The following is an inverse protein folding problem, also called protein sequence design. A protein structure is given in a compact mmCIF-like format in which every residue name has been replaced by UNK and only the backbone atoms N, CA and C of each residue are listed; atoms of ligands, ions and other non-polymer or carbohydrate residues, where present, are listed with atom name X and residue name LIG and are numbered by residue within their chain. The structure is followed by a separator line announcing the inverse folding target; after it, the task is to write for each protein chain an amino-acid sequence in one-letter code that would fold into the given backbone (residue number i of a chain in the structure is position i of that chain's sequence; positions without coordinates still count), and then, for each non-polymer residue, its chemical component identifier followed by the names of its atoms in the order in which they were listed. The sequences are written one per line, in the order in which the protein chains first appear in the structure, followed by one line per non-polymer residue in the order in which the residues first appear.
data_IF_765479169492
#
_entry.id   IF_765479169492
#
_cell.length_a   1.000
_cell.length_b   1.000
_cell.length_c   1.000
_cell.angle_alpha   90.00
_cell.angle_beta   90.00
_cell.angle_gamma   90.00
#
_symmetry.space_group_name_H-M   'P 1'
#
loop_
_entity.id
_entity.type
_entity.pdbx_description
1 polymer ?
#
# COMPACT_ATOMS: atom_id res chain seq x y z
N UNK A 1 10.83 -4.24 35.39
CA UNK A 1 11.58 -3.28 35.57
C UNK A 1 10.86 -2.19 34.66
N UNK A 2 10.31 -1.12 34.50
CA UNK A 2 9.94 0.19 33.36
C UNK A 2 11.16 0.48 33.08
N UNK A 3 11.13 0.44 31.82
CA UNK A 3 12.03 1.45 30.38
C UNK A 3 12.71 2.35 31.10
N UNK A 4 13.79 2.91 31.12
CA UNK A 4 14.03 4.18 31.78
C UNK A 4 13.93 4.87 30.63
N UNK A 5 13.60 6.21 31.09
CA UNK A 5 13.00 7.72 30.24
C UNK A 5 13.83 7.82 29.36
N UNK A 6 14.96 7.92 29.85
CA UNK A 6 16.33 8.20 28.50
C UNK A 6 16.03 6.71 27.50
N UNK A 7 15.47 5.57 27.54
CA UNK A 7 15.77 4.26 26.65
C UNK A 7 14.66 5.18 25.52
N UNK A 8 13.54 5.72 26.14
CA UNK A 8 12.16 5.71 25.90
C UNK A 8 12.34 7.33 24.74
N UNK A 9 13.59 7.79 24.96
CA UNK A 9 13.61 9.26 24.43
C UNK A 9 14.77 8.91 23.53
N UNK A 10 15.60 8.01 23.75
CA UNK A 10 16.46 7.46 22.39
C UNK A 10 15.71 7.39 21.68
N UNK A 11 14.75 5.97 21.94
CA UNK A 11 14.02 5.13 20.95
C UNK A 11 12.83 6.02 19.88
N UNK A 12 13.16 7.46 19.71
CA UNK A 12 12.53 8.60 18.62
C UNK A 12 12.86 8.01 17.43
N UNK A 13 11.92 7.14 17.15
CA UNK A 13 12.65 6.06 15.72
C UNK A 13 12.24 7.83 14.57
N UNK A 14 13.97 7.60 13.72
CA UNK A 14 14.10 8.58 13.13
C UNK A 14 13.15 8.67 11.86
N UNK A 15 12.70 8.08 11.53
CA UNK A 15 11.47 8.01 10.80
C UNK A 15 10.32 8.67 10.85
N UNK A 16 9.78 9.32 12.01
CA UNK A 16 8.70 10.47 12.60
C UNK A 16 8.54 12.06 12.71
N UNK A 17 10.18 11.92 12.40
CA UNK A 17 10.79 13.34 12.02
C UNK A 17 10.31 13.35 10.51
N UNK A 18 9.81 15.17 10.45
CA UNK A 18 9.62 15.47 9.14
C UNK A 18 10.57 15.68 8.55
N UNK A 19 11.38 14.93 7.38
CA UNK A 19 12.03 14.79 6.13
C UNK A 19 12.83 15.59 5.34
N UNK A 20 12.74 16.70 5.98
CA UNK A 20 13.24 18.18 4.98
C UNK A 20 14.65 18.14 4.44
N UNK A 21 15.56 17.42 5.88
CA UNK A 21 17.06 17.62 5.63
C UNK A 21 16.94 16.38 5.28
N UNK A 22 16.43 15.02 5.18
CA UNK A 22 16.61 13.49 4.38
C UNK A 22 16.20 13.85 2.82
N UNK A 23 15.07 14.97 2.50
CA UNK A 23 15.03 15.12 1.54
C UNK A 23 15.55 16.14 0.55
N UNK A 24 16.70 17.32 1.35
CA UNK A 24 17.40 18.02 1.04
C UNK A 24 19.00 17.13 0.17
N UNK A 25 19.02 16.38 1.27
CA UNK A 25 20.37 15.20 1.16
C UNK A 25 20.24 14.56 -0.06
N UNK A 26 18.79 14.10 0.00
CA UNK A 26 18.50 13.33 -1.02
C UNK A 26 18.99 13.61 -2.77
N UNK A 27 18.30 15.22 -3.00
CA UNK A 27 18.13 16.07 -4.41
C UNK A 27 19.70 16.37 -4.38
N UNK A 28 20.21 16.61 -3.25
CA UNK A 28 21.94 17.03 -3.18
C UNK A 28 22.14 16.15 -4.00
N UNK A 29 22.67 14.57 -3.74
CA UNK A 29 23.01 14.02 -4.18
C UNK A 29 22.58 13.24 -5.57
N UNK A 30 21.60 13.43 -5.96
CA UNK A 30 21.01 13.72 -7.23
C UNK A 30 21.51 14.35 -8.16
N UNK A 31 21.74 15.80 -7.45
CA UNK A 31 22.47 16.93 -8.65
C UNK A 31 23.68 15.89 -9.04
N UNK A 32 24.72 15.66 -7.66
CA UNK A 32 25.89 15.35 -7.62
C UNK A 32 26.18 14.03 -8.81
N UNK A 33 25.32 13.13 -8.82
CA UNK A 33 25.27 12.16 -9.83
C UNK A 33 24.89 12.48 -11.41
N UNK A 34 23.98 13.58 -11.41
CA UNK A 34 23.80 13.99 -12.92
C UNK A 34 24.61 14.80 -13.43
N UNK A 35 25.36 15.67 -12.63
CA UNK A 35 26.30 16.47 -12.92
C UNK A 35 27.83 16.35 -13.41
N UNK A 36 28.12 14.97 -12.31
CA UNK A 36 29.28 14.59 -11.84
C UNK A 36 29.31 12.74 -12.38
N UNK A 37 28.65 12.22 -13.47
CA UNK A 37 28.48 10.58 -13.63
C UNK A 37 29.69 10.19 -13.65
N UNK A 38 30.79 10.37 -13.39
CA UNK A 38 32.12 10.09 -13.87
C UNK A 38 33.00 10.40 -12.44
N UNK A 39 32.46 10.73 -11.52
CA UNK A 39 33.45 11.18 -10.66
C UNK A 39 33.70 10.13 -9.50
N UNK A 40 34.64 10.11 -9.34
CA UNK A 40 35.09 9.34 -7.75
C UNK A 40 34.00 8.68 -6.74
N UNK A 41 33.14 10.24 -6.29
CA UNK A 41 32.00 10.27 -4.88
C UNK A 41 31.04 9.31 -6.05
N UNK A 42 30.93 9.18 -7.15
CA UNK A 42 29.21 9.10 -7.37
C UNK A 42 28.83 7.78 -7.02
N UNK A 43 29.47 6.65 -6.58
CA UNK A 43 29.50 5.19 -6.16
C UNK A 43 28.62 5.16 -4.71
N UNK A 44 29.15 6.15 -3.66
CA UNK A 44 28.71 6.54 -2.88
C UNK A 44 27.93 7.30 -2.60
N UNK A 45 27.61 8.64 -3.29
CA UNK A 45 26.56 9.21 -3.37
C UNK A 45 24.98 8.32 -3.84
N UNK A 46 25.05 7.21 -4.50
CA UNK A 46 24.38 6.37 -5.20
C UNK A 46 23.96 5.48 -3.97
N UNK A 47 24.68 5.13 -2.90
CA UNK A 47 24.42 4.18 -1.88
C UNK A 47 24.03 4.87 -0.61
N UNK A 48 24.31 6.22 -0.60
CA UNK A 48 23.36 7.24 0.02
C UNK A 48 21.93 7.41 -0.21
N UNK A 49 21.87 7.72 -1.57
CA UNK A 49 20.65 8.01 -2.22
C UNK A 49 19.62 6.76 -1.60
N UNK A 50 20.06 5.46 -1.95
CA UNK A 50 19.33 4.40 -1.42
C UNK A 50 19.01 4.27 0.14
N UNK A 51 19.72 4.62 1.00
CA UNK A 51 19.40 5.13 2.10
C UNK A 51 18.44 5.98 2.32
N UNK A 52 18.68 7.06 1.87
CA UNK A 52 17.65 8.21 1.81
C UNK A 52 16.67 7.96 1.38
N UNK A 53 16.41 7.40 0.63
CA UNK A 53 15.26 7.07 -0.36
C UNK A 53 14.13 5.84 0.61
N UNK A 54 14.81 5.07 1.10
CA UNK A 54 14.47 3.88 1.64
C UNK A 54 13.88 4.41 3.31
N UNK A 55 14.09 5.48 4.00
CA UNK A 55 14.14 6.31 4.84
C UNK A 55 13.13 7.56 4.79
N UNK A 56 12.73 7.77 3.31
CA UNK A 56 11.86 8.56 3.26
C UNK A 56 10.62 7.56 3.16
N UNK A 57 11.07 6.80 2.14
CA UNK A 57 9.57 5.86 2.36
C UNK A 57 8.84 5.07 3.52
N UNK A 58 9.73 4.88 4.51
CA UNK A 58 9.46 4.54 5.61
C UNK A 58 8.55 6.39 6.20
N UNK A 59 8.73 7.01 6.17
CA UNK A 59 8.33 8.05 6.92
C UNK A 59 7.00 8.02 6.35
N UNK A 60 6.69 8.22 4.86
CA UNK A 60 5.70 7.96 4.37
C UNK A 60 4.43 7.24 4.75
N UNK A 61 4.85 5.83 4.94
CA UNK A 61 4.03 4.87 5.68
C UNK A 61 3.89 5.28 6.87
N UNK A 62 4.71 5.84 7.48
CA UNK A 62 4.29 6.49 9.05
C UNK A 62 3.16 7.28 9.41
N UNK A 63 3.15 8.41 8.41
CA UNK A 63 2.01 8.95 7.87
C UNK A 63 0.77 8.33 7.53
N UNK A 64 0.95 7.24 6.63
CA UNK A 64 -0.03 6.65 5.93
C UNK A 64 -0.53 6.13 7.15
N UNK A 65 0.05 5.40 7.95
CA UNK A 65 -0.55 4.61 9.34
C UNK A 65 -1.42 5.29 10.26
N UNK A 66 -0.65 6.77 10.33
CA UNK A 66 -1.09 7.91 11.69
C UNK A 66 -2.49 8.12 11.11
N UNK A 67 -2.71 7.85 9.74
CA UNK A 67 -4.00 8.62 9.18
C UNK A 67 -5.31 7.50 9.14
N UNK A 68 -4.73 6.18 9.01
CA UNK A 68 -5.84 5.13 9.40
C UNK A 68 -6.44 5.35 10.57
N UNK A 69 -5.33 5.55 11.74
CA UNK A 69 -5.90 5.42 12.94
C UNK A 69 -6.85 6.22 13.34
N UNK A 70 -6.53 7.86 12.69
CA UNK A 70 -7.70 8.53 12.88
C UNK A 70 -8.58 8.29 12.07
N UNK A 71 -8.68 7.26 11.17
CA UNK A 71 -10.00 7.50 10.31
C UNK A 71 -10.08 8.25 8.72
N UNK A 72 -8.69 8.75 8.61
CA UNK A 72 -8.68 9.80 7.86
C UNK A 72 -8.45 8.85 6.08
N UNK A 73 -8.83 7.80 5.61
CA UNK A 73 -8.48 6.71 4.66
C UNK A 73 -8.50 7.13 3.71
N UNK A 74 -9.06 8.35 2.96
CA UNK A 74 -8.62 8.86 2.08
C UNK A 74 -7.15 9.35 1.81
N UNK A 75 -6.67 10.31 3.07
CA UNK A 75 -5.30 10.76 3.00
C UNK A 75 -4.72 9.86 3.14
N UNK A 76 -4.72 8.67 3.74
CA UNK A 76 -3.68 7.33 4.09
C UNK A 76 -3.68 7.06 2.29
N UNK A 77 -4.49 6.74 1.73
CA UNK A 77 -4.79 6.31 0.41
C UNK A 77 -3.31 7.16 -0.41
N UNK A 78 -3.79 8.47 -0.31
CA UNK A 78 -2.92 9.36 -0.61
C UNK A 78 -1.08 9.35 -0.79
N UNK A 79 -1.34 9.03 0.67
CA UNK A 79 0.21 8.92 1.25
C UNK A 79 0.67 7.31 0.56
N UNK A 80 0.14 6.84 0.69
CA UNK A 80 0.41 5.32 -0.15
C UNK A 80 0.60 5.57 -1.23
N UNK A 81 -0.05 5.97 -2.37
CA UNK A 81 0.45 5.95 -3.41
C UNK A 81 1.62 6.61 -3.72
N UNK A 82 1.54 7.86 -2.80
CA UNK A 82 2.76 8.65 -3.10
C UNK A 82 3.63 8.20 -2.92
N UNK A 83 3.64 7.30 -1.79
CA UNK A 83 5.14 6.93 -1.28
C UNK A 83 5.69 5.48 -2.45
N UNK A 84 4.88 4.85 -3.45
CA UNK A 84 4.82 3.97 -4.13
C UNK A 84 5.37 4.26 -5.59
N UNK A 85 5.09 5.89 -5.84
CA UNK A 85 5.22 6.51 -7.22
C UNK A 85 6.29 7.04 -6.96
N UNK A 86 6.73 7.74 -5.80
CA UNK A 86 8.05 8.80 -5.92
C UNK A 86 9.50 7.71 -5.26
N UNK A 87 9.32 6.65 -4.51
CA UNK A 87 10.17 5.74 -4.12
C UNK A 87 10.26 4.30 -4.44
N UNK A 88 9.95 4.07 -5.68
CA UNK A 88 9.92 2.75 -6.23
C UNK A 88 11.46 1.84 -5.72
N UNK A 89 10.94 0.67 -5.64
CA UNK A 89 11.63 -0.55 -4.97
C UNK A 89 12.63 0.29 -3.49
N UNK A 90 12.57 0.80 -3.02
CA UNK A 90 12.31 1.03 -1.31
C UNK A 90 11.99 -0.20 -0.65
N UNK A 91 12.54 -1.24 0.05
CA UNK A 91 12.11 -1.96 0.94
C UNK A 91 10.70 -1.90 1.88
N UNK A 92 10.63 -0.78 2.08
CA UNK A 92 9.29 0.28 2.55
C UNK A 92 7.84 -0.45 1.81
N UNK A 93 8.32 -1.11 0.58
CA UNK A 93 7.00 -0.87 -0.42
C UNK A 93 6.31 -1.86 0.43
N UNK A 94 6.15 -2.61 0.51
CA UNK A 94 5.88 -4.08 1.10
C UNK A 94 4.81 -3.46 2.32
N UNK A 95 5.11 -2.57 2.90
CA UNK A 95 4.63 -2.01 3.87
C UNK A 95 3.53 -0.70 3.74
N UNK A 96 4.06 -0.34 2.46
CA UNK A 96 3.59 0.62 2.06
C UNK A 96 2.37 0.03 0.90
N UNK A 97 1.81 -1.31 0.31
CA UNK A 97 0.87 -2.08 -0.43
C UNK A 97 0.22 -2.32 0.63
N UNK A 98 0.38 -3.05 2.04
CA UNK A 98 -0.33 -3.71 2.75
C UNK A 98 -1.36 -2.13 3.95
N UNK A 99 -0.99 -1.58 3.98
CA UNK A 99 -1.21 -0.17 4.16
C UNK A 99 -2.34 0.81 3.05
N UNK A 100 -1.87 0.47 1.83
CA UNK A 100 -2.83 0.57 1.26
C UNK A 100 -4.24 -0.24 1.16
N UNK A 101 -3.73 -1.28 0.66
CA UNK A 101 -4.93 -2.50 0.77
C UNK A 101 -5.85 -2.45 2.11
N UNK A 102 -5.71 -2.40 3.58
CA UNK A 102 -6.42 -1.92 4.47
C UNK A 102 -7.07 -0.58 4.29
N UNK A 103 -6.07 0.40 3.70
CA UNK A 103 -6.64 2.07 3.56
C UNK A 103 -8.00 1.64 2.68
N UNK A 104 -7.76 0.84 1.29
CA UNK A 104 -9.03 0.76 0.41
C UNK A 104 -9.99 -0.08 1.36
N UNK A 105 -9.14 -1.45 1.83
CA UNK A 105 -11.18 -1.96 2.99
C UNK A 105 -11.79 -1.13 4.05
N UNK A 106 -10.77 -0.24 4.49
CA UNK A 106 -11.77 0.82 5.06
C UNK A 106 -12.73 1.74 4.63
N UNK A 107 -12.37 2.20 3.33
CA UNK A 107 -12.97 2.85 3.08
C UNK A 107 -14.15 2.15 1.79
N UNK A 108 -14.57 0.68 2.30
CA UNK A 108 -15.41 -0.07 1.47
C UNK A 108 -15.09 0.07 0.21
N UNK A 109 -14.19 -0.52 -0.56
CA UNK A 109 -13.63 -0.14 -1.77
C UNK A 109 -13.12 -1.57 -2.02
N UNK A 110 -13.46 -2.86 -2.04
CA UNK A 110 -13.32 -4.31 -1.59
C UNK A 110 -12.34 -4.69 -2.96
N UNK A 111 -12.43 -3.93 -4.27
CA UNK A 111 -12.04 -4.56 -5.43
C UNK A 111 -10.74 -3.92 -5.23
N UNK A 112 -10.05 -3.04 -4.83
CA UNK A 112 -9.16 -1.98 -4.89
C UNK A 112 -8.11 -2.61 -3.59
N UNK A 113 -8.79 -2.83 -2.89
CA UNK A 113 -8.77 -3.91 -1.89
C UNK A 113 -7.82 -5.12 -2.16
N UNK A 114 -8.57 -5.57 -3.00
CA UNK A 114 -7.86 -6.94 -3.22
C UNK A 114 -7.18 -7.20 -4.38
N UNK A 115 -7.28 -6.32 -5.51
CA UNK A 115 -6.15 -5.83 -6.71
C UNK A 115 -4.51 -5.99 -5.65
N UNK A 116 -4.70 -4.71 -4.85
CA UNK A 116 -3.96 -3.94 -4.24
C UNK A 116 -3.07 -5.72 -3.27
N UNK A 117 -3.87 -6.13 -2.80
CA UNK A 117 -3.01 -7.14 -2.12
C UNK A 117 -3.10 -8.52 -2.91
N UNK A 118 -3.29 -8.54 -4.11
CA UNK A 118 -2.58 -9.18 -5.66
C UNK A 118 -1.32 -8.88 -6.00
N UNK A 119 -1.34 -7.70 -5.73
CA UNK A 119 0.42 -7.15 -6.53
C UNK A 119 1.41 -6.90 -5.11
N UNK A 120 0.64 -6.76 -3.71
CA UNK A 120 1.55 -7.49 -2.84
C UNK A 120 2.02 -8.77 -3.05
N UNK A 121 1.31 -9.71 -2.81
CA UNK A 121 1.63 -11.48 -3.40
C UNK A 121 2.07 -11.75 -4.21
N UNK A 122 1.84 -11.03 -5.38
CA UNK A 122 3.19 -11.11 -7.10
C UNK A 122 4.37 -10.57 -6.09
N UNK A 123 4.78 -9.63 -5.62
CA UNK A 123 5.99 -9.06 -5.70
C UNK A 123 6.82 -9.28 -4.62
N UNK A 124 6.06 -10.02 -3.61
CA UNK A 124 6.63 -10.08 -2.17
C UNK A 124 7.00 -11.77 -1.49
N UNK A 125 5.74 -12.10 -2.20
CA UNK A 125 5.44 -13.45 -1.84
C UNK A 125 5.08 -13.43 -0.39
N UNK A 126 4.14 -13.01 -0.41
CA UNK A 126 3.20 -12.91 0.78
C UNK A 126 2.14 -13.68 0.96
N UNK A 127 2.36 -14.45 1.98
CA UNK A 127 1.16 -15.75 2.13
C UNK A 127 -0.12 -14.90 2.19
N UNK A 128 -1.35 -15.22 1.53
CA UNK A 128 -2.52 -14.01 1.95
C UNK A 128 -3.22 -14.22 3.20
N UNK A 129 -3.70 -13.64 4.06
CA UNK A 129 -4.41 -13.68 5.56
C UNK A 129 -4.95 -15.28 5.66
N UNK A 130 -5.15 -15.71 6.28
CA UNK A 130 -6.21 -16.45 6.04
C UNK A 130 -7.81 -16.32 6.06
N UNK A 131 -8.59 -16.62 4.52
CA UNK A 131 -9.80 -16.12 4.80
C UNK A 131 -10.47 -16.28 5.93
N UNK A 132 -11.02 -15.25 6.12
CA UNK A 132 -12.21 -15.77 7.59
C UNK A 132 -12.99 -17.16 7.40
N UNK A 133 -13.10 -18.16 8.08
CA UNK A 133 -13.84 -19.23 7.65
C UNK A 133 -15.26 -19.10 7.94
N UNK A 134 -15.35 -18.59 6.26
CA UNK A 134 -17.29 -18.43 6.44
C UNK A 134 -17.44 -17.88 4.93
N UNK A 135 -16.22 -17.31 4.50
CA UNK A 135 -16.91 -16.53 3.16
C UNK A 135 -16.21 -17.44 1.60
N UNK A 136 -16.67 -18.09 2.07
CA UNK A 136 -17.59 -19.69 0.66
C UNK A 136 -18.75 -19.26 0.83
N UNK A 137 -19.18 -18.39 -0.18
CA UNK A 137 -20.79 -18.00 -1.04
C UNK A 137 -20.78 -19.20 -1.90
N UNK A 138 -20.59 -20.34 -1.39
CA UNK A 138 -21.35 -21.34 -2.54
C UNK A 138 -22.40 -20.97 -3.63
N UNK A 139 -21.90 -20.55 -4.67
CA UNK A 139 -22.15 -20.22 -6.08
C UNK A 139 -22.96 -21.63 -6.19
N UNK A 140 -23.73 -22.19 -4.92
CA UNK A 140 -24.69 -23.46 -5.82
C UNK A 140 -25.74 -22.86 -6.42
N UNK A 141 -25.36 -23.02 -7.11
CA UNK A 141 -27.43 -23.25 -7.98
C UNK A 141 -28.25 -22.14 -7.74
N UNK A 142 -27.89 -21.30 -8.63
CA UNK A 142 -29.34 -20.65 -8.78
C UNK A 142 -29.91 -21.45 -10.41
N UNK A 143 -30.46 -21.77 -10.02
CA UNK A 143 -31.29 -22.86 -10.94
C UNK A 143 -32.03 -21.66 -11.30
N UNK A 144 -31.53 -21.81 -12.69
CA UNK A 144 -32.82 -20.49 -13.67
C UNK A 144 -33.86 -21.91 -13.75
N UNK A 145 -34.96 -21.03 -13.15
CA UNK A 145 -36.17 -21.49 -12.94
C UNK A 145 -36.70 -20.84 -14.53
N UNK A 146 -36.62 -21.70 -15.48
CA UNK A 146 -36.97 -21.60 -16.74
C UNK A 146 -38.44 -20.94 -16.85
N UNK A 147 -38.98 -19.93 -16.88
CA UNK A 147 -40.06 -19.09 -17.32
C UNK A 147 -40.58 -20.00 -18.06
N UNK A 148 -41.85 -20.82 -18.28
CA UNK A 148 -42.36 -21.82 -19.10
C UNK A 148 -43.54 -20.33 -19.15
N UNK A 149 -43.35 -19.79 -20.46
CA UNK A 149 -44.62 -18.76 -20.53
C UNK A 149 -45.85 -20.06 -20.42
N UNK A 150 -47.01 -19.39 -20.26
CA UNK A 150 -48.27 -20.28 -20.40
C UNK A 150 -48.63 -20.07 -22.16
N UNK A 151 -49.12 -20.57 -22.63
CA UNK A 151 -49.56 -20.99 -23.90
C UNK A 151 -50.88 -20.98 -23.36
N UNK A 152 -51.14 -19.61 -23.98
CA UNK A 152 -52.82 -19.25 -24.78
C UNK A 152 -53.38 -19.90 -25.51
N UNK A 153 -54.75 -20.59 -25.14
CA UNK A 153 -55.75 -21.21 -26.19
C UNK A 153 -56.20 -20.69 -26.99
N UNK A 154 -55.29 -20.81 -28.30
CA UNK A 154 -56.44 -20.71 -29.94
C UNK A 154 -57.57 -21.07 -29.58
N UNK A 155 -58.87 -20.36 -29.99
CA UNK A 155 -59.96 -20.57 -29.73
C UNK A 155 -60.54 -20.67 -31.62
N UNK A 156 -60.90 -21.91 -31.80
CA UNK A 156 -60.80 -22.05 -33.05
C UNK A 156 -62.48 -22.17 -33.19
N UNK A 157 -63.20 -21.03 -33.63
CA UNK A 157 -64.47 -20.81 -33.80
C UNK A 157 -64.99 -19.68 -34.76
N UNK A 158 -65.12 -19.85 -35.77
CA UNK A 158 -66.39 -18.79 -36.54
C UNK A 158 -65.96 -18.07 -37.71
#
# INVERSE_FOLDING_TARGET
QAPNFLERWLSVDLSERPPRDTLQAFNSFQDLIQRFPESEYTPDAQERMIFLRNRLADYENHVASYYIERGAYIAAVNRAKFALETYPGAPAMQDTLFLLAQAYSLLGIPDLAADTQRVLEINFDVEPPPQPAGAQVEISEIEIAESTEPETPVDPGG
#
